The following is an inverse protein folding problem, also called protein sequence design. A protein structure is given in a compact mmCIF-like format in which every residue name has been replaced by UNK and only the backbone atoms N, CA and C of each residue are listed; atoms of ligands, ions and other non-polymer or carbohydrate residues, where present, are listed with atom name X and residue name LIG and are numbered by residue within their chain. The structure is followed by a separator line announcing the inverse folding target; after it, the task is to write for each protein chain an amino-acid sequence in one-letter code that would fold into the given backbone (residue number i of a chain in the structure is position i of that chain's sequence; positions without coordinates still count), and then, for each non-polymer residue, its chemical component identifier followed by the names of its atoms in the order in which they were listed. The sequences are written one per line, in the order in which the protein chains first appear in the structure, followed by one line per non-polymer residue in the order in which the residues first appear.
data_IF_265380398168
#
_entry.id   IF_265380398168
#
_cell.length_a   1.000
_cell.length_b   1.000
_cell.length_c   1.000
_cell.angle_alpha   90.00
_cell.angle_beta   90.00
_cell.angle_gamma   90.00
#
_symmetry.space_group_name_H-M   'P 1'
#
loop_
_entity.id
_entity.type
_entity.pdbx_description
1 polymer ?
#
# COMPACT_ATOMS: atom_id res chain seq x y z
N UNK A 1 7.78 -9.56 9.63
CA UNK A 1 8.66 -10.68 10.29
C UNK A 1 8.50 -11.37 11.75
N UNK A 2 7.65 -9.84 12.20
CA UNK A 2 7.70 -10.37 13.93
C UNK A 2 6.24 -10.63 14.30
N UNK A 3 5.01 -10.42 13.44
CA UNK A 3 3.43 -10.65 13.74
C UNK A 3 3.56 -11.96 14.16
N UNK A 4 2.75 -11.52 14.99
CA UNK A 4 2.19 -13.16 16.63
C UNK A 4 1.21 -13.65 15.24
N UNK A 5 2.03 -15.09 15.40
CA UNK A 5 1.13 -16.08 14.85
C UNK A 5 1.91 -16.39 13.18
N UNK A 6 3.00 -15.71 13.04
CA UNK A 6 4.00 -16.21 11.62
C UNK A 6 4.10 -17.50 11.96
N UNK A 7 4.20 -18.29 10.55
CA UNK A 7 3.91 -19.09 10.46
C UNK A 7 3.31 -20.54 10.91
N UNK A 8 2.55 -20.50 11.48
CA UNK A 8 1.48 -21.31 12.48
C UNK A 8 0.61 -21.80 10.52
N UNK A 9 -0.22 -22.58 11.12
CA UNK A 9 -0.46 -23.49 10.05
C UNK A 9 -2.25 -24.21 10.37
N UNK A 10 -3.00 -23.90 9.98
CA UNK A 10 -4.43 -23.60 9.89
C UNK A 10 -5.22 -24.77 9.30
N UNK A 11 -6.05 -25.41 9.87
CA UNK A 11 -7.00 -26.80 9.05
C UNK A 11 -7.96 -25.93 8.41
N UNK A 12 -8.50 -24.66 8.23
CA UNK A 12 -9.52 -24.18 7.53
C UNK A 12 -9.60 -22.51 7.73
N UNK A 13 -10.30 -22.01 6.98
CA UNK A 13 -10.35 -20.34 7.26
C UNK A 13 -11.14 -20.28 8.46
N UNK A 14 -12.05 -20.68 8.89
CA UNK A 14 -12.66 -20.37 10.19
C UNK A 14 -11.72 -20.59 11.44
N UNK A 15 -11.00 -21.33 11.50
CA UNK A 15 -9.80 -21.59 12.33
C UNK A 15 -9.41 -20.47 12.65
N UNK A 16 -8.68 -19.68 10.97
CA UNK A 16 -8.00 -18.80 11.46
C UNK A 16 -8.86 -17.21 11.79
N UNK A 17 -10.08 -16.98 11.44
CA UNK A 17 -11.19 -15.95 11.77
C UNK A 17 -10.54 -16.09 13.35
N UNK A 18 -10.99 -17.11 14.15
CA UNK A 18 -11.50 -17.47 15.25
C UNK A 18 -10.53 -16.91 16.10
N UNK A 19 -8.80 -17.63 15.70
CA UNK A 19 -7.64 -17.56 16.28
C UNK A 19 -7.05 -15.93 16.02
N UNK A 20 -7.71 -14.94 14.98
CA UNK A 20 -7.75 -13.74 14.98
C UNK A 20 -8.19 -12.89 15.32
N UNK A 21 -9.55 -13.07 15.94
CA UNK A 21 -10.71 -12.55 16.69
C UNK A 21 -9.93 -12.79 18.29
N UNK A 22 -9.60 -13.88 18.80
CA UNK A 22 -9.36 -14.13 20.02
C UNK A 22 -7.43 -13.73 20.33
N UNK A 23 -7.32 -12.68 19.16
CA UNK A 23 -5.49 -12.65 19.53
C UNK A 23 -4.32 -13.83 19.86
N UNK A 24 -5.18 -14.43 19.30
CA UNK A 24 -3.81 -15.90 18.92
C UNK A 24 -2.84 -15.27 17.46
N UNK A 25 -2.93 -14.37 16.81
CA UNK A 25 -2.79 -13.91 15.21
C UNK A 25 -3.06 -12.79 15.32
N UNK A 26 -1.73 -12.16 14.76
CA UNK A 26 -2.31 -10.77 13.95
C UNK A 26 -2.75 -11.12 12.69
N UNK A 27 -3.64 -9.83 12.21
CA UNK A 27 -4.16 -10.22 10.99
C UNK A 27 -3.35 -9.85 9.23
N UNK A 28 -2.24 -9.41 9.81
CA UNK A 28 -1.19 -9.57 8.94
C UNK A 28 -0.02 -10.41 9.02
N UNK A 29 -0.08 -11.27 10.05
CA UNK A 29 0.96 -12.71 10.37
C UNK A 29 0.39 -13.36 9.19
N UNK A 30 2.04 -13.78 8.30
CA UNK A 30 1.93 -14.98 7.46
C UNK A 30 1.32 -16.17 7.72
N UNK A 31 0.89 -16.94 7.36
CA UNK A 31 0.08 -18.27 8.15
C UNK A 31 -0.50 -18.99 6.38
N UNK A 32 0.13 -20.62 6.86
CA UNK A 32 -0.49 -21.48 5.99
C UNK A 32 -2.04 -22.10 6.08
N UNK A 33 -2.47 -22.49 5.37
CA UNK A 33 -3.92 -22.85 5.79
C UNK A 33 -4.20 -23.42 3.83
N UNK A 34 -4.87 -24.40 3.90
CA UNK A 34 -5.83 -25.15 2.74
C UNK A 34 -6.18 -23.85 1.93
N UNK A 35 -5.98 -23.38 0.55
CA UNK A 35 -7.03 -22.69 0.03
C UNK A 35 -8.22 -22.82 -0.14
N UNK A 36 -9.46 -22.20 0.19
CA UNK A 36 -10.78 -22.21 -0.07
C UNK A 36 -11.38 -22.19 -1.13
N UNK A 37 -11.06 -21.34 -2.10
CA UNK A 37 -11.02 -21.27 -3.88
C UNK A 37 -9.71 -21.45 -4.70
N UNK A 38 -10.20 -21.55 -5.66
CA UNK A 38 -8.98 -21.47 -6.53
C UNK A 38 -8.33 -20.31 -7.02
N UNK A 39 -7.37 -20.14 -7.77
CA UNK A 39 -6.23 -18.66 -7.66
C UNK A 39 -7.52 -18.03 -8.70
N UNK A 40 -7.52 -16.83 -8.31
CA UNK A 40 -7.81 -15.68 -9.19
C UNK A 40 -6.61 -15.66 -10.55
N UNK A 41 -5.42 -15.54 -10.08
CA UNK A 41 -4.39 -15.75 -11.55
C UNK A 41 -4.48 -17.64 -11.73
N UNK A 42 -4.82 -17.62 -13.02
CA UNK A 42 -4.68 -18.97 -13.47
C UNK A 42 -3.10 -19.71 -12.99
N UNK A 43 -3.39 -21.19 -12.66
CA UNK A 43 -2.06 -21.86 -12.53
C UNK A 43 -1.40 -21.22 -11.06
N UNK A 44 -1.60 -20.66 -10.48
CA UNK A 44 -0.90 -20.47 -9.26
C UNK A 44 -1.37 -21.33 -8.30
N UNK A 45 -2.41 -21.99 -8.01
CA UNK A 45 -2.82 -22.81 -6.80
C UNK A 45 -4.62 -23.25 -7.02
N UNK A 46 -4.68 -24.45 -6.66
CA UNK A 46 -6.37 -25.05 -6.66
C UNK A 46 -7.00 -25.11 -5.33
N UNK A 47 -7.86 -25.19 -5.45
CA UNK A 47 -8.88 -25.15 -3.85
C UNK A 47 -8.26 -26.76 -3.49
N UNK A 48 -7.35 -26.46 -2.15
CA UNK A 48 -6.95 -27.50 -1.08
C UNK A 48 -5.49 -27.22 -1.22
N UNK A 49 -5.14 -26.94 -1.88
CA UNK A 49 -3.34 -26.94 -1.99
C UNK A 49 -3.09 -25.79 -0.85
N UNK A 50 -1.92 -25.93 -0.08
CA UNK A 50 -1.63 -25.52 1.16
C UNK A 50 -0.79 -24.20 0.67
N UNK A 51 -1.59 -23.26 0.84
CA UNK A 51 -0.47 -21.68 0.41
C UNK A 51 -0.10 -20.95 1.51
N UNK A 52 0.30 -20.03 1.40
CA UNK A 52 1.05 -18.81 2.03
C UNK A 52 -0.03 -17.84 1.89
N UNK A 53 -0.60 -17.33 3.25
CA UNK A 53 -1.30 -15.91 3.20
C UNK A 53 -1.41 -15.43 4.47
N UNK A 54 -2.42 -14.58 4.46
CA UNK A 54 -2.57 -13.85 5.83
C UNK A 54 -4.14 -13.79 6.10
N UNK A 55 -4.07 -13.46 7.64
CA UNK A 55 -5.67 -13.73 8.18
C UNK A 55 -6.38 -12.63 7.60
N UNK A 56 -5.85 -11.19 7.04
CA UNK A 56 -6.38 -10.77 6.65
C UNK A 56 -7.01 -10.64 5.20
N UNK A 57 -5.98 -11.22 4.16
CA UNK A 57 -6.42 -11.59 3.30
C UNK A 57 -7.61 -12.67 3.22
N UNK A 58 -7.83 -13.34 4.24
CA UNK A 58 -8.60 -14.78 4.30
C UNK A 58 -10.23 -14.09 4.42
N UNK A 59 -10.20 -13.00 5.10
CA UNK A 59 -11.47 -12.37 5.83
C UNK A 59 -12.05 -11.51 4.58
N UNK A 60 -10.95 -10.84 3.49
CA UNK A 60 -10.89 -10.47 2.48
C UNK A 60 -11.73 -10.95 1.29
N UNK A 61 -11.07 -12.03 1.42
CA UNK A 61 -12.04 -13.13 0.14
C UNK A 61 -13.42 -14.04 0.42
N UNK A 62 -13.72 -14.03 2.31
CA UNK A 62 -14.56 -14.45 2.41
C UNK A 62 -15.78 -13.12 2.27
N UNK A 63 -15.40 -11.93 2.32
CA UNK A 63 -16.39 -11.26 2.18
C UNK A 63 -16.86 -10.80 0.55
N UNK A 64 -15.95 -11.54 -0.50
CA UNK A 64 -16.32 -11.80 -1.64
C UNK A 64 -17.08 -12.61 -2.43
N UNK A 65 -18.31 -12.61 -3.28
CA UNK A 65 -19.04 -13.54 -3.72
C UNK A 65 -18.46 -14.67 -3.81
N UNK A 66 -19.29 -15.90 -3.87
CA UNK A 66 -18.68 -17.12 -3.99
C UNK A 66 -17.96 -17.26 -5.39
N UNK A 67 -18.64 -16.93 -6.43
CA UNK A 67 -18.14 -16.75 -7.95
C UNK A 67 -16.99 -16.00 -8.49
N UNK A 68 -15.87 -15.45 -7.20
CA UNK A 68 -15.42 -14.27 -7.69
C UNK A 68 -13.95 -15.82 -6.67
N UNK A 69 -13.13 -15.58 -7.33
CA UNK A 69 -11.71 -16.79 -7.20
C UNK A 69 -10.66 -15.80 -6.03
N UNK A 70 -9.96 -16.60 -5.40
CA UNK A 70 -9.12 -16.21 -4.33
C UNK A 70 -8.08 -15.28 -5.00
N UNK A 71 -8.36 -14.20 -4.43
CA UNK A 71 -7.15 -13.21 -4.31
C UNK A 71 -6.16 -13.21 -3.59
N UNK A 72 -4.81 -13.58 -3.68
CA UNK A 72 -3.47 -14.14 -2.11
C UNK A 72 -2.13 -12.61 -2.92
N UNK A 73 -2.42 -11.52 -3.30
CA UNK A 73 -1.60 -10.15 -3.43
C UNK A 73 -2.24 -9.18 -2.92
N UNK A 74 -1.39 -8.63 -2.72
CA UNK A 74 -1.80 -6.90 -2.20
C UNK A 74 -2.41 -6.23 -3.23
N UNK A 75 -3.32 -5.77 -2.87
CA UNK A 75 -4.61 -5.10 -3.79
C UNK A 75 -4.03 -3.41 -3.75
N UNK A 76 -3.34 -3.14 -4.52
CA UNK A 76 -3.83 -1.76 -4.56
C UNK A 76 -4.73 -0.85 -5.54
N UNK A 77 -4.67 0.54 -5.18
CA UNK A 77 -5.74 0.68 -6.46
C UNK A 77 -5.72 0.63 -7.60
N UNK A 78 -4.30 0.63 -8.62
CA UNK A 78 -4.77 -0.05 -9.82
C UNK A 78 -5.12 -1.52 -9.86
N UNK A 79 -4.62 -2.76 -8.88
CA UNK A 79 -4.66 -4.20 -9.14
C UNK A 79 -6.44 -4.14 -8.55
N UNK A 80 -7.01 -3.33 -8.00
CA UNK A 80 -8.00 -3.41 -7.52
C UNK A 80 -8.90 -2.90 -9.10
N UNK A 81 -8.52 -2.08 -9.31
CA UNK A 81 -9.40 -1.82 -10.72
C UNK A 81 -9.56 -2.53 -11.85
N UNK A 82 -7.92 -3.48 -12.35
CA UNK A 82 -8.30 -4.44 -12.74
C UNK A 82 -8.94 -5.51 -12.48
N UNK A 83 -8.76 -5.87 -11.26
CA UNK A 83 -9.84 -7.15 -10.46
C UNK A 83 -11.07 -6.67 -10.60
N UNK A 84 -11.85 -5.27 -10.39
CA UNK A 84 -12.71 -5.06 -11.08
C UNK A 84 -12.97 -5.07 -12.50
N UNK A 85 -12.69 -4.87 -13.56
CA UNK A 85 -12.55 -5.18 -15.19
C UNK A 85 -12.74 -6.77 -14.60
N UNK A 86 -11.39 -7.38 -14.56
CA UNK A 86 -11.67 -8.53 -14.99
C UNK A 86 -13.12 -9.34 -14.60
N UNK A 87 -14.20 -9.24 -13.43
CA UNK A 87 -14.93 -9.42 -12.60
C UNK A 87 -16.13 -9.35 -13.77
N UNK A 88 -16.22 -8.10 -14.04
CA UNK A 88 -17.45 -7.07 -15.03
C UNK A 88 -17.03 -7.93 -16.48
N UNK A 89 -16.03 -8.36 -16.87
CA UNK A 89 -15.87 -8.56 -18.29
C UNK A 89 -15.89 -10.35 -18.15
N UNK A 90 -16.26 -10.81 -17.25
CA UNK A 90 -15.94 -12.38 -16.95
C UNK A 90 -17.32 -12.74 -17.33
N UNK A 91 -17.84 -13.73 -18.18
CA UNK A 91 -19.27 -14.48 -18.35
C UNK A 91 -19.56 -15.02 -17.57
N UNK A 92 -21.02 -15.27 -17.02
CA UNK A 92 -21.67 -15.79 -16.24
C UNK A 92 -21.32 -17.50 -16.15
N UNK A 93 -20.88 -18.17 -14.67
CA UNK A 93 -21.41 -17.46 -13.69
C UNK A 93 -20.55 -16.73 -12.71
N UNK A 94 -18.98 -16.63 -13.18
CA UNK A 94 -17.97 -16.31 -12.27
C UNK A 94 -17.92 -14.75 -12.90
N UNK A 95 -18.97 -14.13 -13.16
CA UNK A 95 -18.62 -12.76 -13.57
C UNK A 95 -20.08 -11.89 -13.90
N UNK A 96 -19.42 -10.69 -14.51
CA UNK A 96 -20.75 -9.79 -15.08
C UNK A 96 -21.57 -8.88 -14.34
N UNK A 97 -22.15 -7.70 -14.30
CA UNK A 97 -22.46 -6.26 -13.70
C UNK A 97 -23.22 -6.93 -12.67
N UNK A 98 -23.85 -8.17 -12.00
CA UNK A 98 -24.57 -8.24 -10.94
C UNK A 98 -23.66 -8.73 -9.84
N UNK A 99 -22.74 -9.56 -10.18
CA UNK A 99 -21.52 -10.13 -9.29
C UNK A 99 -20.52 -8.71 -8.84
N UNK A 100 -20.44 -8.05 -10.08
CA UNK A 100 -19.64 -7.10 -10.29
C UNK A 100 -19.73 -5.75 -8.77
N UNK A 101 -21.70 -5.29 -9.13
CA UNK A 101 -22.13 -4.76 -8.02
C UNK A 101 -22.18 -5.30 -6.77
N UNK A 102 -22.46 -6.51 -6.40
CA UNK A 102 -22.24 -7.20 -4.70
C UNK A 102 -20.65 -7.29 -4.22
N UNK A 103 -19.54 -7.61 -5.16
CA UNK A 103 -18.10 -7.54 -4.94
C UNK A 103 -18.05 -6.36 -4.07
N UNK A 104 -18.20 -5.03 -5.32
CA UNK A 104 -18.38 -3.78 -4.75
C UNK A 104 -19.17 -3.23 -3.64
N UNK A 105 -19.63 -3.70 -3.30
CA UNK A 105 -20.73 -3.35 -2.10
C UNK A 105 -19.98 -4.13 -1.08
N UNK A 106 -19.57 -5.40 -0.75
CA UNK A 106 -18.54 -5.98 0.14
C UNK A 106 -17.18 -5.50 0.09
N UNK A 107 -16.57 -4.86 -1.17
CA UNK A 107 -15.36 -4.23 -0.70
C UNK A 107 -15.83 -3.12 0.26
N UNK A 108 -16.66 -2.34 0.17
CA UNK A 108 -17.19 -0.95 0.79
C UNK A 108 -17.38 -1.60 1.93
N UNK A 109 -17.94 -2.73 2.38
CA UNK A 109 -18.77 -2.78 3.66
C UNK A 109 -17.17 -3.41 4.66
N UNK A 110 -16.82 -4.01 3.92
CA UNK A 110 -15.34 -4.73 4.28
C UNK A 110 -14.29 -3.19 5.05
N UNK A 111 -14.28 -2.67 3.76
CA UNK A 111 -13.50 -1.30 3.84
C UNK A 111 -13.66 -0.51 5.62
N UNK A 112 -15.08 -0.20 5.31
CA UNK A 112 -15.69 0.56 6.21
C UNK A 112 -15.48 0.13 7.75
N UNK A 113 -16.10 -0.99 7.78
CA UNK A 113 -15.63 -2.18 9.28
C UNK A 113 -14.17 -1.93 9.76
N UNK A 114 -13.31 -2.53 8.36
CA UNK A 114 -11.88 -2.41 9.19
C UNK A 114 -11.45 -1.22 9.68
N UNK A 115 -11.14 0.28 8.58
CA UNK A 115 -11.11 1.41 8.97
C UNK A 115 -11.56 1.73 10.27
N UNK A 116 -12.68 1.15 10.33
CA UNK A 116 -13.20 1.72 12.05
C UNK A 116 -12.53 0.81 13.14
N UNK A 117 -12.28 -0.12 13.13
CA UNK A 117 -11.72 -0.97 13.98
C UNK A 117 -10.12 -0.78 13.83
N UNK A 118 -9.68 -0.41 13.23
CA UNK A 118 -8.68 0.00 12.68
C UNK A 118 -7.78 1.65 13.77
N UNK A 119 -9.20 2.43 13.48
CA UNK A 119 -9.05 3.57 14.40
C UNK A 119 -7.78 4.60 13.72
N UNK A 120 -7.16 4.56 12.23
CA UNK A 120 -5.91 5.38 12.04
C UNK A 120 -5.77 6.72 12.52
N UNK A 121 -4.65 6.33 13.41
CA UNK A 121 -3.88 8.08 14.02
C UNK A 121 -2.47 8.39 13.68
N UNK A 122 -2.22 9.76 13.43
CA UNK A 122 -1.16 10.06 13.04
C UNK A 122 -0.45 10.63 14.67
N UNK A 123 0.69 9.98 14.90
CA UNK A 123 1.25 10.49 16.02
C UNK A 123 2.40 11.36 15.67
N UNK A 124 3.28 12.12 16.38
CA UNK A 124 4.39 12.66 16.17
C UNK A 124 5.10 11.85 16.04
N UNK A 125 5.55 10.73 16.60
CA UNK A 125 6.35 9.60 16.15
C UNK A 125 6.16 8.87 14.65
N UNK A 126 5.50 9.15 13.99
CA UNK A 126 4.84 8.82 12.48
C UNK A 126 5.80 10.00 11.54
N UNK A 127 6.05 11.05 12.24
CA UNK A 127 6.27 11.90 11.63
C UNK A 127 8.13 11.68 11.46
N UNK A 128 8.18 11.79 10.04
CA UNK A 128 10.52 10.87 9.95
C UNK A 128 10.59 12.48 9.06
N UNK A 129 11.55 12.89 9.77
CA UNK A 129 12.39 13.84 9.32
C UNK A 129 13.45 13.17 8.77
N UNK A 130 13.84 13.05 7.38
CA UNK A 130 15.35 12.52 6.47
C UNK A 130 16.48 13.19 7.54
N UNK A 131 17.05 12.36 7.86
CA UNK A 131 18.78 12.83 8.60
C UNK A 131 19.72 13.73 7.82
N UNK A 132 19.14 13.34 6.48
CA UNK A 132 20.18 13.75 4.90
C UNK A 132 19.26 15.30 4.63
N UNK A 133 18.53 15.70 5.26
CA UNK A 133 17.46 16.99 4.89
C UNK A 133 18.83 17.76 4.92
N UNK A 134 19.14 18.26 6.12
CA UNK A 134 19.89 19.20 6.09
C UNK A 134 21.17 19.44 5.62
N UNK A 135 21.82 18.16 5.57
CA UNK A 135 23.05 18.33 4.15
C UNK A 135 22.58 18.83 2.41
N UNK A 136 21.67 18.01 2.25
CA UNK A 136 20.63 18.47 0.91
C UNK A 136 20.61 20.00 1.23
N UNK A 137 19.86 20.45 1.92
CA UNK A 137 19.29 21.83 1.99
C UNK A 137 20.75 22.85 1.90
N UNK A 138 21.98 22.86 3.11
CA UNK A 138 23.05 23.39 2.49
C UNK A 138 23.90 23.15 1.35
N UNK A 139 23.55 22.03 0.37
CA UNK A 139 24.33 22.06 -0.55
C UNK A 139 23.68 22.87 -2.22
N UNK A 140 22.35 22.56 -1.82
CA UNK A 140 21.17 23.65 -2.47
C UNK A 140 21.47 24.92 -2.44
N UNK A 141 21.53 25.57 -0.99
CA UNK A 141 21.93 26.72 -0.72
C UNK A 141 23.01 27.19 -1.36
N UNK A 142 24.16 27.06 -1.38
CA UNK A 142 25.68 26.98 -1.96
C UNK A 142 25.51 27.03 -3.12
N UNK A 143 24.32 26.42 -3.85
CA UNK A 143 24.30 26.30 -5.49
C UNK A 143 23.56 27.29 -6.13
N UNK A 144 22.82 27.95 -5.30
CA UNK A 144 21.34 29.06 -5.51
C UNK A 144 22.30 29.93 -5.10
N UNK A 145 23.32 30.25 -4.22
CA UNK A 145 24.12 31.46 -4.18
C UNK A 145 25.45 31.43 -5.12
N UNK A 146 25.60 30.90 -5.78
CA UNK A 146 26.65 30.79 -7.34
C UNK A 146 25.61 31.23 -8.04
N UNK A 147 24.18 30.72 -8.66
CA UNK A 147 23.57 31.07 -9.50
C UNK A 147 23.38 32.99 -9.19
N UNK A 148 23.17 32.98 -8.01
CA UNK A 148 22.72 34.38 -7.93
C UNK A 148 23.99 35.03 -7.83
N UNK A 149 25.48 34.77 -7.73
CA UNK A 149 26.12 35.21 -7.33
C UNK A 149 26.57 35.98 -9.56
N UNK A 150 26.39 34.50 -10.05
CA UNK A 150 26.54 35.12 -11.66
C UNK A 150 25.71 35.93 -12.11
N UNK A 151 24.20 35.85 -11.81
CA UNK A 151 23.62 36.55 -12.30
C UNK A 151 23.94 38.47 -11.66
N UNK A 152 24.80 38.60 -10.64
CA UNK A 152 24.70 39.58 -10.44
C UNK A 152 26.14 39.93 -10.96
N UNK A 153 26.86 39.46 -11.27
CA UNK A 153 28.04 39.37 -12.36
C UNK A 153 27.73 39.76 -13.78
N UNK A 154 26.53 39.81 -14.42
CA UNK A 154 25.74 40.24 -15.34
C UNK A 154 25.96 38.91 -16.73
N UNK A 155 26.58 38.06 -15.92
CA UNK A 155 26.74 36.55 -16.95
C UNK A 155 25.60 35.35 -17.14
N UNK A 156 24.47 35.77 -16.59
CA UNK A 156 22.95 35.70 -16.60
C UNK A 156 21.83 36.71 -17.11
N UNK A 157 20.56 36.20 -17.30
CA UNK A 157 19.39 36.90 -17.38
C UNK A 157 18.58 36.59 -16.02
N UNK A 158 17.79 37.94 -16.26
CA UNK A 158 16.40 37.17 -14.81
C UNK A 158 15.84 35.84 -14.95
N UNK A 159 15.60 35.84 -16.20
CA UNK A 159 14.60 34.42 -16.47
C UNK A 159 15.50 33.42 -16.51
N UNK A 160 16.54 33.29 -17.16
CA UNK A 160 17.69 32.26 -16.73
C UNK A 160 18.01 31.92 -15.44
N UNK A 161 18.19 32.79 -14.86
CA UNK A 161 18.32 33.08 -12.62
C UNK A 161 17.18 32.17 -12.09
N UNK A 162 15.55 32.72 -12.84
CA UNK A 162 14.60 32.20 -12.34
C UNK A 162 14.60 30.63 -12.49
N UNK A 163 14.85 30.31 -14.09
CA UNK A 163 14.32 29.10 -14.45
C UNK A 163 15.64 27.84 -13.80
N UNK A 164 16.73 27.94 -13.44
CA UNK A 164 18.13 27.47 -12.95
C UNK A 164 17.67 26.98 -11.36
N UNK A 165 17.42 28.27 -10.95
CA UNK A 165 16.94 28.25 -8.98
C UNK A 165 15.81 26.97 -8.90
N UNK A 166 14.59 27.20 -9.67
CA UNK A 166 13.14 26.42 -9.89
C UNK A 166 13.75 25.16 -10.17
N UNK A 167 14.26 24.70 -11.31
CA UNK A 167 14.38 23.08 -11.66
C UNK A 167 15.67 22.78 -10.33
N UNK A 168 16.83 23.58 -9.67
CA UNK A 168 17.07 22.94 -8.76
C UNK A 168 16.36 22.82 -7.34
N UNK A 169 15.54 23.13 -6.95
CA UNK A 169 14.71 22.88 -6.20
C UNK A 169 13.68 22.45 -6.35
N UNK A 170 13.09 22.21 -7.85
CA UNK A 170 12.46 20.96 -7.89
C UNK A 170 13.25 19.74 -8.13
N UNK A 171 14.41 19.37 -8.41
CA UNK A 171 14.71 18.49 -8.44
C UNK A 171 14.93 17.67 -7.11
N UNK A 172 15.34 19.17 -5.69
CA UNK A 172 15.63 18.36 -4.80
C UNK A 172 14.57 18.49 -4.06
N UNK A 173 13.28 18.67 -4.27
CA UNK A 173 12.44 18.21 -3.42
C UNK A 173 11.70 16.78 -4.12
N UNK A 174 11.94 16.46 -5.35
CA UNK A 174 11.58 15.26 -5.99
C UNK A 174 12.68 14.25 -5.08
N UNK A 175 14.18 14.88 -5.10
CA UNK A 175 14.88 13.52 -4.16
C UNK A 175 15.21 13.50 -2.78
N UNK A 176 14.36 14.62 -1.74
CA UNK A 176 13.82 14.57 -0.37
C UNK A 176 12.87 14.10 -0.40
N UNK A 177 11.73 13.80 -1.05
CA UNK A 177 10.35 13.36 -0.95
C UNK A 177 10.46 11.72 -0.93
N UNK A 178 11.28 11.49 -1.89
CA UNK A 178 11.77 9.94 -2.32
C UNK A 178 12.57 9.80 -1.29
N UNK A 179 13.29 9.94 -0.95
CA UNK A 179 13.95 9.23 0.79
C UNK A 179 13.40 10.02 1.69
N UNK A 180 12.02 10.60 1.99
CA UNK A 180 11.18 10.52 3.34
C UNK A 180 10.19 9.25 2.97
N UNK A 181 9.73 9.03 1.86
CA UNK A 181 9.11 7.92 1.19
C UNK A 181 9.52 6.40 2.15
N UNK A 182 10.92 6.71 1.31
CA UNK A 182 11.69 5.41 1.47
C UNK A 182 12.16 5.29 3.02
N UNK A 183 12.33 6.22 3.94
CA UNK A 183 12.42 5.84 5.72
C UNK A 183 11.32 5.42 5.90
N UNK A 184 10.01 6.43 5.66
CA UNK A 184 8.58 5.92 6.61
C UNK A 184 8.19 4.35 5.89
N UNK A 185 8.64 4.19 4.68
CA UNK A 185 8.21 2.57 4.24
C UNK A 185 9.38 1.76 5.42
N UNK A 186 10.17 1.63 5.89
CA UNK A 186 10.89 1.22 6.44
C UNK A 186 11.15 1.32 8.01
N UNK A 187 9.99 2.71 8.50
CA UNK A 187 9.13 2.75 10.06
C UNK A 187 8.08 1.79 10.59
N UNK A 188 8.47 1.12 11.58
CA UNK A 188 7.45 0.24 11.81
C UNK A 188 6.74 -0.86 10.91
N UNK A 189 8.37 -1.33 10.30
CA UNK A 189 8.07 -2.25 9.57
C UNK A 189 7.26 -2.40 8.52
N UNK A 190 6.82 -1.24 7.69
CA UNK A 190 5.66 -0.74 6.56
C UNK A 190 4.16 -0.60 7.37
N UNK A 191 4.31 0.04 8.49
CA UNK A 191 3.15 0.13 9.54
C UNK A 191 2.93 1.67 9.61
N UNK A 192 3.67 2.31 9.20
CA UNK A 192 3.85 3.89 9.66
C UNK A 192 2.44 4.58 8.80
N UNK A 193 1.37 5.26 9.58
CA UNK A 193 0.15 5.20 9.09
C UNK A 193 -0.01 6.15 8.12
N UNK A 194 1.04 7.44 8.30
CA UNK A 194 1.46 8.23 7.24
C UNK A 194 1.39 7.64 5.54
N UNK A 195 3.03 6.65 5.84
CA UNK A 195 3.53 5.84 4.80
C UNK A 195 1.75 5.04 3.95
N UNK A 196 1.02 4.48 5.01
CA UNK A 196 -0.05 3.59 4.74
C UNK A 196 -1.14 4.90 3.95
N UNK A 197 -1.34 5.46 4.41
CA UNK A 197 -2.19 6.57 3.91
C UNK A 197 -1.41 7.00 2.18
N UNK A 198 -0.66 7.26 2.55
CA UNK A 198 0.29 8.07 1.00
C UNK A 198 0.04 6.59 0.24
N UNK A 199 0.52 5.83 0.44
CA UNK A 199 0.67 4.41 -0.75
C UNK A 199 -1.07 3.91 -0.42
N UNK A 200 -1.78 4.20 -0.27
CA UNK A 200 -2.65 3.86 -0.38
C UNK A 200 -4.00 4.51 -1.50
N UNK A 201 -3.11 5.36 -1.58
CA UNK A 201 -3.95 6.41 -2.85
C UNK A 201 -5.13 7.43 -1.70
N UNK A 202 -5.94 6.95 -0.73
CA UNK A 202 -6.77 7.22 0.19
C UNK A 202 -6.07 8.84 0.15
N UNK A 203 -5.06 9.95 0.89
CA UNK A 203 -4.63 10.95 0.75
C UNK A 203 -2.77 11.17 -0.34
N UNK A 204 -3.27 11.15 -1.22
CA UNK A 204 -1.99 11.65 -2.33
C UNK A 204 -1.81 12.93 -2.90
#
# INVERSE_FOLDING_TARGET
PNAIGTGKRFSDSDEVRMAAECGNIEWQAKIKVPAPKDSFKEGLFKKGDIIETTAGTLAFNEAMPEEVDFVNEQLGEKELKKMIESVYHAEPPKGGAWITIQMLDAIKAIGYKNATFYGATIAMDDILIPQEKKSMMDKVNKEVEKIVNDYNKGVMTADERHEKVTSLWDKTDKELSKKMMENLEKHKDGFNTIWMMAKSGARG
#
